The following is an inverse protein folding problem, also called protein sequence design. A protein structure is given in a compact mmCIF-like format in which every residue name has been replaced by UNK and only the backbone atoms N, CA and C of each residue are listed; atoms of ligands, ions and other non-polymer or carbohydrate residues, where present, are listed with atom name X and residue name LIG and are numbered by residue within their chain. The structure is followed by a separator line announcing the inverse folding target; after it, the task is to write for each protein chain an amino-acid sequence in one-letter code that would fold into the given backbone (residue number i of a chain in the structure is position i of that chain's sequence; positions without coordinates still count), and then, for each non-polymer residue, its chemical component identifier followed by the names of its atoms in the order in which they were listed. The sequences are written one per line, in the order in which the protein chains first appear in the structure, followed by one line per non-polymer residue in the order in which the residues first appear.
data_IF_217925548776
#
_entry.id   IF_217925548776
#
_cell.length_a   1.000
_cell.length_b   1.000
_cell.length_c   1.000
_cell.angle_alpha   90.00
_cell.angle_beta   90.00
_cell.angle_gamma   90.00
#
_symmetry.space_group_name_H-M   'P 1'
#
loop_
_entity.id
_entity.type
_entity.pdbx_description
1 polymer ?
#
# COMPACT_ATOMS: atom_id res chain seq x y z
N UNK A 1 -2.23 -20.40 -14.04
CA UNK A 1 -3.07 -20.31 -12.73
C UNK A 1 -2.03 -18.53 -12.89
N UNK A 2 -0.90 -18.58 -12.25
CA UNK A 2 -0.23 -17.64 -12.15
C UNK A 2 -0.11 -16.42 -13.01
N UNK A 3 0.06 -16.84 -14.80
CA UNK A 3 -0.29 -15.62 -15.11
C UNK A 3 -1.62 -14.77 -15.79
N UNK A 4 -2.56 -15.74 -15.31
CA UNK A 4 -3.61 -15.08 -14.78
C UNK A 4 -3.93 -14.28 -13.96
N UNK A 5 -3.46 -14.65 -12.42
CA UNK A 5 -3.64 -13.76 -11.61
C UNK A 5 -2.31 -12.70 -11.89
N UNK A 6 -1.42 -13.26 -12.36
CA UNK A 6 -0.54 -11.70 -12.89
C UNK A 6 -1.20 -10.97 -13.49
N UNK A 7 -1.98 -10.83 -14.87
CA UNK A 7 -2.58 -10.06 -15.37
C UNK A 7 -4.11 -9.22 -15.05
N UNK A 8 -4.52 -10.34 -13.66
CA UNK A 8 -5.77 -9.17 -13.40
C UNK A 8 -5.26 -8.08 -12.10
N UNK A 9 -3.59 -8.40 -12.14
CA UNK A 9 -2.75 -7.71 -10.94
C UNK A 9 -2.66 -6.65 -11.64
N UNK A 10 -1.95 -6.83 -12.63
CA UNK A 10 -1.56 -5.75 -13.68
C UNK A 10 -2.82 -4.73 -14.32
N UNK A 11 -3.44 -5.51 -15.03
CA UNK A 11 -4.76 -4.60 -15.45
C UNK A 11 -5.48 -3.56 -14.26
N UNK A 12 -4.96 -4.02 -12.56
CA UNK A 12 -5.64 -3.40 -11.72
C UNK A 12 -4.42 -2.29 -11.14
N UNK A 13 -3.35 -2.46 -11.83
CA UNK A 13 -2.22 -1.13 -11.64
C UNK A 13 -2.48 -0.25 -12.84
N UNK A 14 -3.48 -0.22 -13.86
CA UNK A 14 -3.69 1.04 -14.32
C UNK A 14 -4.74 1.65 -14.61
N UNK A 15 -4.32 2.94 -15.31
CA UNK A 15 -5.19 4.29 -14.95
C UNK A 15 -6.54 4.16 -15.70
N UNK A 16 -7.76 4.26 -15.39
CA UNK A 16 -8.57 4.33 -16.39
C UNK A 16 -8.34 5.02 -17.23
N UNK A 17 -8.21 6.31 -17.36
CA UNK A 17 -7.88 7.33 -18.38
C UNK A 17 -6.33 7.08 -19.38
N UNK A 18 -5.19 7.15 -19.02
CA UNK A 18 -4.58 7.08 -19.71
C UNK A 18 -4.01 5.51 -20.18
N UNK A 19 -4.92 4.39 -19.37
CA UNK A 19 -4.50 3.10 -19.68
C UNK A 19 -2.93 2.67 -19.39
N UNK A 20 -2.08 3.20 -19.00
CA UNK A 20 -0.83 3.07 -18.42
C UNK A 20 -1.09 2.88 -17.24
N UNK A 21 0.02 1.86 -16.45
CA UNK A 21 0.81 2.05 -15.11
C UNK A 21 0.58 3.35 -14.38
N UNK A 22 -0.18 3.05 -13.36
CA UNK A 22 -0.18 4.36 -12.50
C UNK A 22 1.09 5.48 -12.36
N UNK A 23 1.16 6.58 -12.51
CA UNK A 23 2.06 7.75 -12.57
C UNK A 23 1.64 8.91 -11.74
N UNK A 24 2.33 8.81 -10.18
CA UNK A 24 1.75 10.09 -9.23
C UNK A 24 0.14 9.24 -9.07
N UNK A 25 -0.44 8.32 -8.25
CA UNK A 25 -1.81 7.89 -8.19
C UNK A 25 -2.61 9.18 -6.80
N UNK A 26 -3.91 9.87 -7.60
CA UNK A 26 -4.19 10.84 -6.63
C UNK A 26 -5.85 10.06 -6.38
N UNK A 27 -6.34 10.16 -5.08
CA UNK A 27 -7.99 9.47 -4.78
C UNK A 27 -8.69 10.53 -4.77
N UNK A 28 -9.92 10.46 -5.62
CA UNK A 28 -11.15 11.25 -5.89
C UNK A 28 -11.49 10.98 -4.33
N UNK A 29 -12.78 11.87 -3.95
CA UNK A 29 -13.89 11.75 -2.95
C UNK A 29 -14.26 10.60 -3.15
N UNK A 30 -14.85 9.59 -4.21
CA UNK A 30 -15.56 8.98 -4.34
C UNK A 30 -14.56 7.24 -4.41
N UNK A 31 -13.53 7.88 -4.06
CA UNK A 31 -11.76 6.53 -3.58
C UNK A 31 -11.49 6.21 -5.43
N UNK A 32 -12.14 6.66 -6.34
CA UNK A 32 -11.36 6.25 -7.70
C UNK A 32 -10.08 7.06 -7.86
N UNK A 33 -8.74 6.56 -8.38
CA UNK A 33 -7.59 6.70 -8.20
C UNK A 33 -7.37 6.87 -9.96
N UNK A 34 -6.51 8.33 -9.96
CA UNK A 34 -5.75 8.28 -11.00
C UNK A 34 -4.40 8.90 -10.67
N UNK A 35 -3.58 9.33 -12.31
CA UNK A 35 -2.52 9.96 -12.21
C UNK A 35 -2.51 11.31 -12.12
N UNK A 36 -1.79 12.11 -11.34
CA UNK A 36 -1.89 13.59 -11.39
C UNK A 36 -1.78 14.32 -12.77
N UNK A 37 -1.20 13.45 -13.71
CA UNK A 37 -1.47 14.45 -14.98
C UNK A 37 -2.77 14.48 -15.76
N UNK A 38 -3.58 12.86 -15.56
CA UNK A 38 -4.38 12.52 -16.09
C UNK A 38 -5.37 13.79 -15.05
N UNK A 39 -5.51 14.12 -14.22
CA UNK A 39 -6.42 14.56 -13.32
C UNK A 39 -6.49 16.72 -13.32
N UNK A 40 -4.87 16.76 -13.80
CA UNK A 40 -4.58 18.14 -14.42
C UNK A 40 -5.40 18.32 -15.89
N UNK A 41 -5.52 16.98 -16.89
CA UNK A 41 -5.63 16.99 -18.10
C UNK A 41 -7.35 17.50 -17.84
N UNK A 42 -8.08 16.47 -17.12
CA UNK A 42 -9.69 16.58 -16.67
C UNK A 42 -9.85 18.03 -16.07
N UNK A 43 -9.31 18.57 -14.86
CA UNK A 43 -9.66 19.87 -14.74
C UNK A 43 -9.31 21.17 -15.37
N UNK A 44 -8.44 21.62 -16.55
CA UNK A 44 -7.91 21.86 -17.74
C UNK A 44 -9.51 22.00 -18.42
N UNK A 45 -9.92 20.74 -18.80
CA UNK A 45 -11.68 20.59 -20.11
C UNK A 45 -12.36 20.94 -19.42
N UNK A 46 -12.35 21.34 -17.49
CA UNK A 46 -13.63 21.10 -17.08
C UNK A 46 -14.14 23.35 -16.72
N UNK A 47 -12.88 24.04 -17.25
CA UNK A 47 -13.44 25.24 -16.83
C UNK A 47 -12.45 25.49 -15.55
N UNK A 48 -12.83 26.60 -14.76
CA UNK A 48 -11.80 27.23 -13.51
C UNK A 48 -13.04 26.90 -12.41
N UNK A 49 -13.44 26.27 -12.56
CA UNK A 49 -14.63 25.30 -11.48
C UNK A 49 -14.21 24.94 -10.17
N UNK A 50 -12.79 24.06 -10.38
CA UNK A 50 -12.46 24.11 -9.14
C UNK A 50 -12.88 22.64 -8.51
N UNK A 51 -13.62 21.83 -9.88
CA UNK A 51 -14.63 20.69 -9.78
C UNK A 51 -13.97 19.77 -10.56
N UNK A 52 -13.55 18.46 -10.18
CA UNK A 52 -13.18 17.29 -11.09
C UNK A 52 -14.44 16.25 -10.84
N UNK A 53 -14.91 15.98 -12.09
CA UNK A 53 -15.83 15.10 -11.61
C UNK A 53 -15.35 13.80 -12.53
N UNK A 54 -15.42 12.51 -11.36
CA UNK A 54 -15.31 11.07 -11.88
C UNK A 54 -15.41 10.51 -13.53
N UNK A 55 -14.42 10.29 -14.02
CA UNK A 55 -15.13 9.22 -15.23
C UNK A 55 -15.57 8.22 -15.10
N UNK A 56 -15.83 7.27 -13.87
CA UNK A 56 -16.28 6.02 -13.57
C UNK A 56 -17.83 6.20 -12.95
N UNK A 57 -17.55 7.35 -11.76
CA UNK A 57 -18.83 7.30 -11.52
C UNK A 57 -19.86 8.63 -11.61
N UNK A 58 -19.16 9.78 -11.99
CA UNK A 58 -19.46 11.11 -12.37
C UNK A 58 -19.72 11.50 -10.82
N UNK A 59 -18.73 11.23 -9.52
CA UNK A 59 -18.85 11.91 -7.94
C UNK A 59 -17.72 12.91 -8.65
N UNK A 60 -18.17 14.30 -7.76
CA UNK A 60 -17.74 15.22 -8.06
C UNK A 60 -16.65 15.45 -6.44
N UNK A 61 -15.58 16.05 -6.89
CA UNK A 61 -14.45 16.17 -5.95
C UNK A 61 -13.72 17.53 -6.04
N UNK A 62 -13.37 18.29 -4.99
CA UNK A 62 -13.13 19.70 -5.36
C UNK A 62 -12.27 19.80 -5.14
N UNK A 63 -10.85 20.91 -5.88
CA UNK A 63 -9.58 20.19 -5.87
C UNK A 63 -9.44 21.65 -5.42
N UNK A 64 -8.34 21.62 -3.67
CA UNK A 64 -8.01 22.95 -3.56
C UNK A 64 -7.25 24.20 -4.77
N UNK A 65 -7.54 25.11 -4.85
CA UNK A 65 -6.91 25.65 -5.16
C UNK A 65 -6.28 25.74 -6.98
N UNK A 66 -7.38 24.82 -6.95
CA UNK A 66 -7.16 24.01 -8.61
C UNK A 66 -5.60 23.11 -8.80
N UNK A 67 -5.26 22.99 -7.55
CA UNK A 67 -4.26 22.14 -7.37
C UNK A 67 -4.06 20.67 -7.16
N UNK A 68 -4.04 19.83 -8.15
CA UNK A 68 -4.46 18.57 -8.53
C UNK A 68 -3.42 17.68 -7.58
N UNK A 69 -2.23 18.06 -7.16
CA UNK A 69 -1.34 17.88 -6.11
C UNK A 69 -1.80 17.48 -4.61
N UNK A 70 -2.31 18.64 -3.96
CA UNK A 70 -3.13 18.68 -2.92
C UNK A 70 -3.88 17.32 -2.53
N UNK A 71 -4.20 16.77 -3.60
CA UNK A 71 -5.44 15.71 -3.59
C UNK A 71 -4.74 14.26 -2.59
N UNK A 72 -5.56 13.95 -2.22
CA UNK A 72 -4.67 12.69 -1.67
C UNK A 72 -4.09 11.40 -2.00
N UNK A 73 -2.50 11.46 -1.60
CA UNK A 73 -2.12 10.58 -2.69
C UNK A 73 -2.35 8.99 -2.48
N UNK A 74 -2.47 7.57 -3.35
CA UNK A 74 -2.79 6.25 -3.37
C UNK A 74 -1.58 5.77 -2.59
N UNK A 75 -0.64 5.69 -1.62
CA UNK A 75 0.52 5.38 -1.36
C UNK A 75 0.44 4.00 -1.32
N UNK A 76 -0.74 2.97 -1.29
CA UNK A 76 -0.68 1.67 -1.19
C UNK A 76 -0.95 1.44 -2.26
N UNK A 77 -1.13 1.67 -3.59
CA UNK A 77 -1.11 1.58 -5.01
C UNK A 77 0.35 1.72 -5.56
N UNK A 78 1.16 3.37 -5.21
CA UNK A 78 2.09 3.71 -5.41
C UNK A 78 3.41 2.73 -4.87
N UNK A 79 3.16 1.75 -3.67
CA UNK A 79 3.85 1.16 -3.17
C UNK A 79 3.61 -0.74 -4.03
N UNK A 80 2.36 -0.77 -4.21
CA UNK A 80 2.53 -1.87 -4.77
C UNK A 80 2.75 -2.01 -6.40
N UNK A 81 3.12 -0.49 -6.80
CA UNK A 81 3.65 -0.52 -8.40
C UNK A 81 4.75 -0.63 -8.32
N UNK A 82 5.59 0.30 -7.25
CA UNK A 82 7.21 -0.08 -6.85
C UNK A 82 7.79 -1.69 -6.31
N UNK A 83 6.62 -2.54 -5.87
CA UNK A 83 6.72 -3.63 -5.95
C UNK A 83 6.39 -4.64 -7.28
N UNK A 84 6.11 -3.81 -8.25
CA UNK A 84 5.66 -4.75 -9.40
C UNK A 84 7.16 -4.58 -9.93
N UNK A 85 7.49 -3.35 -10.25
CA UNK A 85 8.42 -2.62 -10.77
C UNK A 85 9.83 -2.69 -10.46
N UNK A 86 9.99 -3.13 -9.11
CA UNK A 86 11.35 -3.47 -8.48
C UNK A 86 10.52 -4.89 -7.79
N UNK A 87 10.31 -5.61 -8.54
CA UNK A 87 11.45 -7.04 -8.35
C UNK A 87 12.64 -7.38 -8.31
N UNK A 88 12.95 -7.09 -6.65
CA UNK A 88 14.23 -6.88 -6.45
C UNK A 88 14.93 -8.20 -6.51
N UNK A 89 14.98 -9.04 -7.25
CA UNK A 89 15.31 -10.10 -7.30
C UNK A 89 16.58 -10.22 -7.73
N UNK A 90 17.42 -8.58 -7.21
CA UNK A 90 18.68 -8.78 -7.76
C UNK A 90 19.15 -8.33 -6.18
N UNK A 91 20.58 -8.88 -5.68
CA UNK A 91 21.50 -8.49 -4.89
C UNK A 91 21.75 -7.00 -4.66
N UNK A 92 21.33 -6.67 -3.53
CA UNK A 92 21.57 -5.11 -3.18
C UNK A 92 22.93 -4.96 -2.68
N UNK A 93 23.76 -5.97 -2.23
CA UNK A 93 25.26 -5.51 -1.95
C UNK A 93 26.17 -6.07 -2.72
N UNK A 94 26.00 -6.67 -4.03
CA UNK A 94 27.16 -7.03 -4.93
C UNK A 94 26.98 -5.33 -5.56
N UNK A 95 28.87 -4.84 -5.78
CA UNK A 95 28.94 -3.78 -7.03
C UNK A 95 29.18 -3.94 -8.61
N UNK A 96 29.01 -5.30 -8.35
CA UNK A 96 28.76 -5.83 -10.08
C UNK A 96 27.84 -5.04 -10.89
N UNK A 97 28.21 -4.50 -11.91
CA UNK A 97 26.82 -3.72 -13.03
C UNK A 97 25.65 -4.99 -13.17
N UNK A 98 25.85 -6.23 -13.33
CA UNK A 98 25.33 -6.79 -13.29
C UNK A 98 25.51 -7.55 -11.61
N UNK A 99 23.98 -7.72 -11.22
CA UNK A 99 23.67 -7.92 -10.33
C UNK A 99 23.18 -9.71 -10.11
N UNK A 100 23.57 -10.43 -9.39
CA UNK A 100 22.87 -11.98 -9.18
C UNK A 100 21.92 -11.89 -8.58
N UNK A 101 20.98 -12.91 -9.18
CA UNK A 101 19.41 -12.76 -8.06
C UNK A 101 19.78 -13.09 -7.06
N UNK A 102 19.07 -12.33 -5.90
CA UNK A 102 18.30 -12.33 -4.68
C UNK A 102 18.01 -13.55 -4.23
N UNK A 103 17.96 -14.51 -3.01
CA UNK A 103 17.71 -15.51 -2.64
C UNK A 103 16.75 -15.38 -1.64
N UNK A 104 17.13 -14.41 -1.13
CA UNK A 104 17.15 -14.01 0.31
C UNK A 104 16.85 -12.68 0.54
N UNK A 105 15.71 -12.22 1.66
CA UNK A 105 15.61 -10.59 1.81
C UNK A 105 15.78 -10.81 3.32
N UNK A 106 16.58 -9.81 4.23
CA UNK A 106 16.85 -9.31 5.44
C UNK A 106 15.61 -8.43 5.88
N UNK A 107 14.94 -8.72 6.72
CA UNK A 107 14.34 -7.95 7.54
C UNK A 107 14.93 -6.93 8.55
N UNK A 108 15.68 -7.25 9.41
CA UNK A 108 16.54 -6.28 9.91
C UNK A 108 17.26 -5.17 8.99
N UNK A 109 18.12 -5.87 7.92
CA UNK A 109 18.50 -5.07 7.33
C UNK A 109 18.27 -4.38 6.07
N UNK A 110 16.68 -4.18 5.96
CA UNK A 110 16.25 -3.85 4.52
C UNK A 110 16.60 -4.52 3.43
N UNK A 111 17.55 -5.52 2.98
CA UNK A 111 18.36 -5.79 1.98
C UNK A 111 18.29 -6.68 1.41
N UNK A 112 18.26 -7.23 0.36
CA UNK A 112 18.20 -8.16 -0.83
C UNK A 112 19.18 -8.95 -1.17
N UNK A 113 19.84 -10.35 -0.63
CA UNK A 113 21.07 -10.62 -0.74
C UNK A 113 21.15 -12.24 -1.48
N UNK A 114 22.13 -12.07 -2.69
CA UNK A 114 22.43 -13.73 -3.54
C UNK A 114 22.71 -14.44 -2.48
N UNK A 115 22.96 -15.84 -2.80
CA UNK A 115 23.53 -16.50 -2.17
C UNK A 115 25.00 -16.41 -1.10
N UNK A 116 26.02 -15.69 -2.20
CA UNK A 116 27.09 -15.37 -1.50
C UNK A 116 26.69 -14.24 -0.18
N UNK A 117 26.05 -13.17 -0.99
CA UNK A 117 26.10 -12.10 -0.07
C UNK A 117 25.34 -12.73 1.38
N UNK A 118 24.31 -13.43 1.44
CA UNK A 118 23.78 -14.11 2.15
C UNK A 118 24.75 -14.78 3.41
N UNK A 119 25.38 -15.60 3.00
CA UNK A 119 26.53 -16.67 3.52
C UNK A 119 27.10 -15.93 4.84
N UNK A 120 28.20 -14.80 3.60
CA UNK A 120 29.25 -13.77 4.71
C UNK A 120 27.83 -12.95 5.50
N UNK A 121 26.58 -12.72 5.20
CA UNK A 121 26.09 -12.11 6.47
C UNK A 121 25.48 -12.93 7.47
N UNK A 122 25.29 -14.14 7.08
CA UNK A 122 24.93 -15.29 8.18
C UNK A 122 25.85 -15.46 9.31
N UNK A 123 27.09 -15.60 8.89
CA UNK A 123 28.25 -15.65 9.20
C UNK A 123 28.81 -14.70 10.67
N UNK A 124 28.41 -13.55 10.42
CA UNK A 124 29.12 -12.10 10.85
C UNK A 124 27.82 -12.30 12.15
N UNK A 125 28.70 -12.34 13.56
CA UNK A 125 27.70 -12.83 15.11
C UNK A 125 26.94 -11.58 15.41
N UNK A 126 27.36 -10.01 15.11
CA UNK A 126 26.24 -9.18 14.87
C UNK A 126 24.64 -9.49 13.82
N UNK A 127 25.05 -10.45 13.43
CA UNK A 127 23.44 -10.60 11.90
C UNK A 127 23.49 -11.93 12.20
N UNK A 128 23.49 -13.02 12.73
CA UNK A 128 22.97 -13.89 12.91
C UNK A 128 21.34 -14.41 13.78
N UNK A 129 21.29 -13.35 14.50
CA UNK A 129 19.76 -13.31 14.85
C UNK A 129 18.76 -12.89 13.90
N UNK A 130 19.38 -12.38 12.55
CA UNK A 130 18.46 -11.53 11.78
C UNK A 130 17.42 -12.33 11.04
N UNK A 131 16.03 -12.17 11.08
CA UNK A 131 15.08 -12.27 10.44
C UNK A 131 15.78 -12.14 9.01
N UNK A 132 15.62 -13.54 8.37
CA UNK A 132 16.18 -13.76 7.02
C UNK A 132 14.61 -14.33 6.43
N UNK A 133 14.04 -14.06 5.64
CA UNK A 133 13.01 -14.45 4.30
C UNK A 133 13.30 -14.83 3.01
N UNK A 134 12.92 -15.87 2.72
CA UNK A 134 13.07 -16.43 1.41
C UNK A 134 12.61 -15.44 0.19
N UNK A 135 13.06 -15.21 -1.02
CA UNK A 135 12.72 -14.75 -2.00
C UNK A 135 11.54 -15.62 -2.74
N UNK A 136 11.81 -17.05 -2.54
CA UNK A 136 10.33 -17.93 -2.98
C UNK A 136 9.26 -17.77 -2.25
N UNK A 137 9.23 -17.79 -0.85
CA UNK A 137 7.78 -17.81 0.31
C UNK A 137 7.83 -15.74 -0.26
N UNK A 138 8.63 -14.72 -0.10
CA UNK A 138 8.18 -13.60 -0.30
C UNK A 138 7.02 -13.62 -2.11
N UNK A 139 7.65 -14.42 -2.76
CA UNK A 139 7.10 -14.22 -4.38
C UNK A 139 5.92 -15.09 -4.24
N UNK A 140 5.44 -16.30 -3.65
CA UNK A 140 4.43 -16.85 -3.54
C UNK A 140 3.38 -16.47 -2.50
N UNK A 141 3.63 -15.28 -2.30
CA UNK A 141 3.18 -14.55 -1.00
C UNK A 141 2.64 -15.48 0.65
N UNK A 142 3.65 -16.04 0.62
CA UNK A 142 3.12 -17.47 2.13
C UNK A 142 3.66 -16.15 2.87
N UNK A 143 4.64 -15.29 2.67
CA UNK A 143 5.25 -14.17 3.76
C UNK A 143 5.16 -13.11 3.01
N UNK A 144 4.71 -12.50 3.88
CA UNK A 144 5.26 -10.97 3.95
C UNK A 144 6.11 -9.87 4.24
N UNK A 145 7.12 -9.07 3.60
CA UNK A 145 7.74 -8.78 4.18
C UNK A 145 7.38 -7.37 4.93
N UNK A 146 7.86 -7.30 6.29
CA UNK A 146 7.78 -6.09 6.79
C UNK A 146 8.37 -4.90 6.14
N UNK A 147 7.48 -3.84 5.88
CA UNK A 147 8.11 -2.80 5.81
C UNK A 147 7.51 -1.24 6.48
N UNK A 148 8.66 -1.26 7.68
CA UNK A 148 8.44 -0.15 8.23
C UNK A 148 8.34 1.47 7.78
N UNK A 149 7.72 1.92 8.35
CA UNK A 149 7.46 3.52 7.32
C UNK A 149 8.73 4.39 7.90
N UNK A 150 9.44 4.81 8.05
CA UNK A 150 10.70 5.80 7.69
C UNK A 150 9.82 7.25 8.48
N UNK A 151 10.08 7.65 9.92
CA UNK A 151 9.10 8.15 10.05
C UNK A 151 9.56 9.94 9.94
N UNK A 152 8.82 10.71 9.19
CA UNK A 152 8.73 11.95 8.88
C UNK A 152 10.05 13.32 9.73
N UNK A 153 9.97 12.78 10.55
CA UNK A 153 11.05 13.90 11.90
C UNK A 153 11.90 13.62 12.15
N UNK A 154 12.04 11.72 12.26
CA UNK A 154 13.51 11.39 12.23
C UNK A 154 13.35 10.21 11.66
N UNK A 155 14.05 10.41 10.08
CA UNK A 155 14.23 9.65 8.72
C UNK A 155 15.33 8.50 9.01
N UNK A 156 15.73 8.35 10.08
CA UNK A 156 16.46 7.00 10.57
C UNK A 156 15.73 6.03 11.42
N UNK A 157 14.56 6.28 11.91
CA UNK A 157 13.60 5.74 12.86
C UNK A 157 12.84 5.15 12.05
N UNK A 158 12.28 4.03 12.34
CA UNK A 158 11.23 3.21 12.03
C UNK A 158 10.05 3.83 12.66
N UNK A 159 8.66 3.99 12.05
CA UNK A 159 7.25 4.23 13.00
C UNK A 159 6.72 2.60 13.24
N UNK A 160 7.31 1.89 14.88
CA UNK A 160 7.23 1.16 15.09
C UNK A 160 5.82 1.09 16.30
N UNK A 161 5.03 2.27 16.74
CA UNK A 161 4.52 2.54 17.52
C UNK A 161 3.44 3.59 16.52
N UNK A 162 2.40 2.66 17.09
CA UNK A 162 0.82 3.26 17.07
C UNK A 162 -0.02 4.77 18.00
N UNK A 163 -0.24 5.89 18.01
CA UNK A 163 -0.41 6.07 18.79
C UNK A 163 -1.93 6.41 18.59
N UNK A 164 -3.19 6.18 19.54
CA UNK A 164 -4.16 5.66 19.67
C UNK A 164 -5.08 7.36 19.81
N UNK A 165 -4.44 8.22 20.44
CA UNK A 165 -5.04 9.36 20.59
C UNK A 165 -4.40 10.59 19.38
N UNK A 166 -3.76 10.31 18.86
CA UNK A 166 -3.16 11.37 17.71
C UNK A 166 -3.77 10.45 16.15
N UNK A 167 -3.94 8.84 16.38
CA UNK A 167 -4.23 7.97 15.06
C UNK A 167 -3.42 8.48 14.18
N UNK A 168 -1.83 8.28 14.25
CA UNK A 168 -1.15 8.14 13.33
C UNK A 168 0.42 7.06 14.28
N UNK A 169 0.79 6.65 13.46
CA UNK A 169 2.72 5.71 13.77
C UNK A 169 3.10 7.00 13.99
N UNK A 170 4.28 6.35 15.11
CA UNK A 170 5.66 6.70 15.70
C UNK A 170 6.16 6.18 15.72
N UNK A 171 7.70 6.71 15.94
CA UNK A 171 9.01 6.27 16.05
C UNK A 171 9.24 6.25 17.70
N UNK A 172 10.38 5.47 18.68
CA UNK A 172 10.58 5.41 19.68
C UNK A 172 10.80 7.25 20.26
N UNK A 173 11.80 7.78 19.38
CA UNK A 173 11.65 9.35 19.51
C UNK A 173 10.82 10.23 19.49
N UNK A 174 9.38 9.91 18.85
CA UNK A 174 8.59 10.80 18.75
C UNK A 174 7.79 10.40 20.14
N UNK A 175 7.85 8.82 20.45
CA UNK A 175 7.40 8.59 22.00
C UNK A 175 7.48 9.32 22.73
N UNK A 176 8.91 9.23 23.44
CA UNK A 176 9.45 9.83 24.21
C UNK A 176 9.30 11.45 24.42
N UNK A 177 9.52 11.75 22.99
CA UNK A 177 9.88 13.57 22.79
C UNK A 177 8.32 14.34 23.13
N UNK A 178 7.57 13.63 22.33
CA UNK A 178 6.13 14.47 22.31
C UNK A 178 4.80 13.69 23.30
N UNK A 179 5.03 12.17 22.85
CA UNK A 179 3.53 11.15 23.57
C UNK A 179 3.32 11.07 24.82
N UNK A 180 4.70 10.61 25.31
CA UNK A 180 4.56 10.45 26.54
C UNK A 180 4.80 11.21 27.98
N UNK A 181 5.19 12.84 27.60
CA UNK A 181 5.09 13.99 27.68
C UNK A 181 4.09 14.28 28.25
N UNK A 182 2.71 13.90 27.02
CA UNK A 182 1.42 14.58 27.08
C UNK A 182 -0.10 13.19 27.99
N UNK A 183 0.82 11.91 28.06
CA UNK A 183 0.34 10.84 28.67
C UNK A 183 -0.75 10.29 27.55
N UNK A 184 -0.22 10.04 25.99
CA UNK A 184 -0.79 9.54 24.88
C UNK A 184 -1.24 7.55 25.17
N UNK A 185 -1.70 6.87 24.68
CA UNK A 185 -2.06 5.94 24.68
C UNK A 185 -1.14 5.36 23.57
N UNK A 186 -0.23 4.50 23.61
CA UNK A 186 1.03 3.97 23.18
C UNK A 186 0.79 2.59 22.83
N UNK A 187 0.73 2.09 21.22
CA UNK A 187 0.19 0.30 21.08
C UNK A 187 1.64 0.27 20.14
N UNK A 188 2.15 -1.38 20.03
CA UNK A 188 3.36 -1.35 19.48
C UNK A 188 2.64 -1.94 17.78
N UNK A 189 3.31 -1.49 17.09
CA UNK A 189 2.33 -1.54 15.47
C UNK A 189 1.44 -2.85 15.03
N UNK A 190 2.58 -3.85 15.67
CA UNK A 190 2.21 -5.56 15.50
C UNK A 190 0.87 -5.97 16.07
N UNK A 191 0.44 -5.77 17.40
CA UNK A 191 -0.81 -5.41 18.14
C UNK A 191 -2.00 -4.60 17.14
N UNK A 192 -1.59 -3.70 16.90
CA UNK A 192 -2.85 -2.61 16.49
C UNK A 192 -2.90 -3.12 15.14
N UNK A 193 -1.85 -3.76 13.92
CA UNK A 193 -2.42 -3.90 12.74
C UNK A 193 -3.20 -5.46 13.18
N UNK A 194 -2.73 -6.36 13.78
CA UNK A 194 -3.35 -7.29 14.37
C UNK A 194 -5.25 -7.36 14.64
N UNK A 195 -5.15 -6.25 15.49
CA UNK A 195 -6.61 -6.14 15.91
C UNK A 195 -6.98 -4.92 14.55
N UNK A 196 -6.72 -4.30 14.13
CA UNK A 196 -7.22 -3.23 12.91
C UNK A 196 -7.66 -4.52 12.07
N UNK A 197 -6.67 -5.40 11.64
CA UNK A 197 -7.11 -6.45 10.66
C UNK A 197 -8.20 -7.14 10.89
N UNK A 198 -8.40 -7.86 12.19
CA UNK A 198 -9.58 -8.16 12.27
C UNK A 198 -10.57 -7.59 12.57
N UNK A 199 -10.70 -6.27 12.67
CA UNK A 199 -11.85 -5.43 12.31
C UNK A 199 -12.29 -5.22 10.98
N UNK A 200 -11.17 -5.03 9.95
CA UNK A 200 -11.40 -4.93 8.60
C UNK A 200 -12.28 -5.94 8.12
N UNK A 201 -11.84 -7.49 8.62
CA UNK A 201 -12.60 -8.67 8.26
C UNK A 201 -14.05 -8.80 8.52
N UNK A 202 -14.04 -8.27 9.45
CA UNK A 202 -15.94 -8.08 10.36
C UNK A 202 -16.32 -7.23 9.01
N UNK A 203 -16.18 -6.13 8.95
CA UNK A 203 -16.71 -5.13 8.27
C UNK A 203 -17.21 -5.78 6.48
N UNK A 204 -15.34 -6.26 5.93
CA UNK A 204 -15.53 -7.21 5.09
C UNK A 204 -17.01 -8.06 5.19
N UNK A 205 -17.19 -8.82 6.22
CA UNK A 205 -18.22 -10.02 6.30
C UNK A 205 -19.40 -9.01 6.31
N UNK A 206 -19.78 -8.35 6.83
CA UNK A 206 -21.16 -7.46 7.22
C UNK A 206 -21.35 -6.54 5.63
N UNK A 207 -20.47 -6.32 5.08
CA UNK A 207 -20.76 -5.42 3.80
C UNK A 207 -21.10 -6.93 2.66
N UNK A 208 -20.10 -8.00 3.03
CA UNK A 208 -20.68 -9.29 1.72
C UNK A 208 -21.88 -10.02 2.36
N UNK A 209 -22.68 -9.83 3.11
CA UNK A 209 -23.64 -10.26 3.90
C UNK A 209 -24.73 -9.47 3.96
N UNK A 210 -24.56 -7.84 3.51
CA UNK A 210 -25.60 -6.70 3.31
C UNK A 210 -25.78 -6.90 1.47
N UNK A 211 -24.85 -6.92 0.82
CA UNK A 211 -24.33 -7.38 -0.68
C UNK A 211 -25.51 -8.32 -0.87
N UNK A 212 -25.07 -9.91 -0.45
CA UNK A 212 -25.74 -11.06 -1.11
C UNK A 212 -27.35 -10.46 -0.25
N UNK A 213 -27.62 -10.04 0.41
CA UNK A 213 -29.03 -9.62 1.13
C UNK A 213 -29.90 -8.95 -0.24
N UNK A 214 -29.24 -7.85 -0.65
CA UNK A 214 -29.52 -7.14 -1.47
C UNK A 214 -29.73 -7.75 -3.28
N UNK A 215 -28.66 -8.70 -3.72
CA UNK A 215 -28.46 -9.85 -4.68
C UNK A 215 -29.92 -10.14 -5.03
N UNK A 216 -30.15 -11.13 -3.40
CA UNK A 216 -31.18 -11.86 -3.64
C UNK A 216 -32.02 -11.47 -3.43
N UNK A 217 -33.01 -10.16 -3.07
CA UNK A 217 -34.26 -9.08 -3.49
C UNK A 217 -34.68 -9.09 -4.42
N UNK A 218 -33.02 -8.65 -4.69
CA UNK A 218 -32.85 -7.90 -6.85
C UNK A 218 -33.48 -9.30 -7.71
N UNK A 219 -32.87 -10.57 -7.11
CA UNK A 219 -33.41 -11.51 -8.12
C UNK A 219 -35.17 -12.17 -7.89
N UNK A 220 -35.20 -11.76 -6.59
CA UNK A 220 -36.81 -12.17 -6.21
C UNK A 220 -37.54 -11.13 -6.60
N UNK A 221 -37.13 -9.57 -7.03
CA UNK A 221 -38.11 -9.19 -7.96
C UNK A 221 -38.08 -9.06 -9.43
N UNK A 222 -37.01 -9.31 -10.33
CA UNK A 222 -37.37 -9.59 -11.10
C UNK A 222 -38.12 -11.00 -11.77
N UNK A 223 -37.53 -11.96 -10.61
CA UNK A 223 -38.35 -13.38 -11.02
C UNK A 223 -40.57 -12.89 -11.14
N UNK A 224 -40.90 -12.01 -10.28
CA UNK A 224 -41.86 -11.25 -9.72
C UNK A 224 -42.91 -10.62 -10.71
N UNK A 225 -41.61 -9.96 -11.85
CA UNK A 225 -42.24 -9.20 -12.95
C UNK A 225 -42.15 -10.33 -14.36
N UNK A 226 -42.00 -12.03 -14.22
CA UNK A 226 -41.74 -12.60 -15.39
C UNK A 226 -43.41 -13.29 -15.20
N UNK A 227 -44.44 -12.79 -14.31
CA UNK A 227 -45.70 -13.54 -13.87
C UNK A 227 -47.05 -12.73 -14.43
#
# INVERSE_FOLDING_TARGET
MADALKNVIAQSLECPVCLDTFTDPKILSCSHTYCTICLDNLLECHGNDQMLRCPVCRAETQVPNQDVSKLPANLALKSLIEDMKNQYQYCTSCKSEEKPQAVVYCQDCGKYFCSTCHNTHSQWPGFITHEVLAMTEIVSGKMSVRRYRKCRKHPKEDEECFCSDCRRFACFKCVVMEHTNVGHQIIEVAVYECNHMKSIEDLKSKANKKRSCFRNTLISLMNRRSV
#
